data_IF_892695184363
#
_entry.id   IF_892695184363
#
_cell.length_a   1.000
_cell.length_b   1.000
_cell.length_c   1.000
_cell.angle_alpha   90.00
_cell.angle_beta   90.00
_cell.angle_gamma   90.00
#
_symmetry.space_group_name_H-M   'P 1'
#
loop_
_entity.id
_entity.type
_entity.pdbx_description
1 polymer ?
#
# COMPACT_ATOMS: atom_id res chain seq x y z
N UNK A 1 2.32 -5.13 -3.11
CA UNK A 1 1.60 -4.41 -2.20
C UNK A 1 2.08 -2.61 -1.99
N UNK A 2 2.54 -2.48 -2.85
CA UNK A 2 2.88 -1.03 -3.31
C UNK A 2 2.25 -0.04 -4.13
N UNK A 3 1.75 -1.23 -4.91
CA UNK A 3 1.11 -0.34 -6.09
C UNK A 3 -0.62 0.17 -5.32
N UNK A 4 -0.74 1.29 -6.16
CA UNK A 4 -1.78 1.57 -6.36
C UNK A 4 -3.47 0.99 -7.06
N UNK A 5 -3.65 0.16 -6.46
CA UNK A 5 -4.36 -1.41 -7.72
C UNK A 5 -6.27 -0.22 -7.33
N UNK A 6 -6.39 0.19 -6.39
CA UNK A 6 -8.02 0.63 -6.28
C UNK A 6 -7.46 2.29 -6.18
N UNK A 7 -8.36 2.92 -7.19
CA UNK A 7 -8.76 3.86 -7.27
C UNK A 7 -9.88 4.79 -6.88
N UNK A 8 -9.77 5.17 -5.86
CA UNK A 8 -11.22 5.91 -5.36
C UNK A 8 -11.32 7.47 -5.98
N UNK A 9 -12.44 7.82 -6.65
CA UNK A 9 -12.46 8.77 -7.94
C UNK A 9 -13.84 9.30 -7.46
N UNK A 10 -13.87 10.91 -7.46
CA UNK A 10 -14.81 11.41 -7.58
C UNK A 10 -15.86 11.38 -8.85
N UNK A 11 -17.66 11.40 -8.61
CA UNK A 11 -18.23 10.84 -10.11
C UNK A 11 -17.84 11.83 -11.10
N UNK A 12 -17.80 13.25 -10.57
CA UNK A 12 -17.54 14.34 -11.67
C UNK A 12 -16.20 14.91 -12.59
N UNK A 13 -15.39 13.80 -12.08
CA UNK A 13 -14.17 13.56 -13.21
C UNK A 13 -13.96 11.85 -13.40
N UNK A 14 -14.90 11.46 -12.91
CA UNK A 14 -14.90 9.82 -13.10
C UNK A 14 -14.13 9.44 -14.52
N UNK A 15 -15.10 9.61 -15.46
CA UNK A 15 -15.21 9.35 -17.38
C UNK A 15 -14.10 9.73 -17.55
N UNK A 16 -13.79 10.99 -17.30
CA UNK A 16 -12.72 11.48 -18.03
C UNK A 16 -11.33 10.94 -17.28
N UNK A 17 -11.13 10.30 -16.25
CA UNK A 17 -9.97 9.87 -15.37
C UNK A 17 -9.63 8.25 -16.37
N UNK A 18 -10.97 7.79 -16.20
CA UNK A 18 -11.25 6.07 -17.25
C UNK A 18 -10.71 6.38 -18.20
N UNK A 19 -11.27 7.17 -19.26
CA UNK A 19 -10.89 7.27 -20.62
C UNK A 19 -9.68 7.56 -20.64
N UNK A 20 -8.61 8.15 -19.79
CA UNK A 20 -7.22 8.94 -20.00
C UNK A 20 -6.54 7.52 -19.39
N UNK A 21 -6.94 6.61 -18.45
CA UNK A 21 -6.17 5.88 -17.93
C UNK A 21 -6.33 4.35 -19.03
N UNK A 22 -7.10 4.47 -20.01
CA UNK A 22 -7.45 3.34 -20.54
C UNK A 22 -6.70 3.50 -21.66
N UNK A 23 -5.98 4.73 -22.27
CA UNK A 23 -5.58 5.22 -23.22
C UNK A 23 -4.29 5.20 -23.20
N UNK A 24 -3.81 5.76 -21.91
CA UNK A 24 -2.38 5.35 -21.37
C UNK A 24 -2.10 3.43 -21.19
N UNK A 25 -2.96 2.85 -20.74
CA UNK A 25 -2.54 1.38 -20.48
C UNK A 25 -2.49 0.59 -21.70
N UNK A 26 -3.39 0.98 -23.02
CA UNK A 26 -3.03 0.45 -23.92
C UNK A 26 -2.27 0.39 -24.82
N UNK A 27 -1.49 1.67 -25.18
CA UNK A 27 0.30 1.75 -24.90
C UNK A 27 1.12 1.14 -24.54
N UNK A 28 0.62 0.56 -23.31
CA UNK A 28 2.13 0.23 -22.29
C UNK A 28 2.46 -1.08 -23.20
N UNK A 29 3.83 -1.58 -23.82
CA UNK A 29 4.22 -2.45 -24.04
C UNK A 29 4.45 -3.95 -22.82
N UNK A 30 3.83 -5.00 -23.51
CA UNK A 30 4.09 -6.03 -23.02
C UNK A 30 5.06 -6.88 -23.39
N UNK A 31 5.96 -7.23 -22.72
CA UNK A 31 6.82 -8.12 -23.11
C UNK A 31 7.85 -8.65 -22.30
N UNK A 32 9.36 -9.06 -23.04
CA UNK A 32 10.31 -9.82 -21.83
C UNK A 32 10.95 -8.55 -21.50
N UNK A 33 11.03 -8.54 -20.04
CA UNK A 33 11.98 -7.46 -19.23
C UNK A 33 13.47 -7.31 -19.86
N UNK A 34 14.03 -8.33 -21.15
CA UNK A 34 15.45 -7.79 -21.28
C UNK A 34 15.06 -7.04 -22.63
N UNK A 35 13.76 -6.65 -23.15
CA UNK A 35 13.58 -5.79 -23.86
C UNK A 35 13.08 -4.20 -23.20
N UNK A 36 14.38 -3.22 -23.49
CA UNK A 36 14.17 -1.70 -22.78
C UNK A 36 13.08 -1.39 -23.37
N UNK A 37 12.01 -1.18 -24.40
CA UNK A 37 11.25 -0.56 -24.27
C UNK A 37 10.02 -1.30 -23.68
N UNK A 38 10.11 -2.61 -23.15
CA UNK A 38 8.79 -2.87 -22.39
C UNK A 38 8.58 -2.20 -21.20
N UNK A 39 7.46 -2.58 -20.77
CA UNK A 39 6.44 -1.21 -20.00
C UNK A 39 5.69 -2.26 -18.41
N UNK A 40 5.62 -3.44 -18.93
CA UNK A 40 5.37 -4.70 -18.15
C UNK A 40 5.60 -6.16 -18.59
N UNK A 41 6.21 -6.63 -17.62
CA UNK A 41 6.72 -7.97 -17.95
C UNK A 41 5.79 -9.00 -17.63
N UNK A 42 6.06 -10.26 -17.69
CA UNK A 42 4.94 -11.41 -16.97
C UNK A 42 5.17 -11.71 -15.60
N UNK A 43 3.68 -12.10 -15.12
CA UNK A 43 3.11 -12.58 -13.55
C UNK A 43 4.05 -13.40 -13.63
N UNK A 44 4.33 -13.97 -12.46
CA UNK A 44 5.60 -14.93 -11.15
C UNK A 44 5.43 -16.37 -11.95
N UNK A 45 3.84 -16.82 -12.47
CA UNK A 45 3.78 -18.05 -12.69
C UNK A 45 2.12 -18.66 -13.25
N UNK A 46 2.56 -19.45 -14.29
CA UNK A 46 0.47 -19.33 -14.77
C UNK A 46 -0.16 -20.03 -13.82
N UNK A 47 0.28 -20.46 -12.61
CA UNK A 47 -1.13 -20.72 -11.68
C UNK A 47 -1.42 -19.07 -11.50
N UNK A 48 -0.26 -18.04 -11.28
CA UNK A 48 -0.72 -16.73 -10.83
C UNK A 48 -1.44 -16.55 -11.82
N UNK A 49 -1.05 -16.68 -12.82
CA UNK A 49 -2.01 -15.58 -14.04
C UNK A 49 -3.13 -16.69 -14.14
N UNK A 50 -3.32 -17.62 -14.00
CA UNK A 50 -4.87 -18.35 -14.18
C UNK A 50 -5.20 -17.75 -12.92
N UNK A 51 -5.08 -17.38 -11.31
CA UNK A 51 -5.86 -16.64 -10.79
C UNK A 51 -6.03 -15.24 -10.86
N UNK A 52 -5.05 -14.40 -11.61
CA UNK A 52 -5.42 -13.01 -12.11
C UNK A 52 -7.00 -13.42 -13.17
N UNK A 53 -6.66 -14.27 -14.15
CA UNK A 53 -7.72 -14.16 -15.09
C UNK A 53 -9.01 -14.57 -14.18
N UNK A 54 -9.05 -15.34 -13.07
CA UNK A 54 -10.68 -15.95 -12.70
C UNK A 54 -10.75 -14.80 -11.96
N UNK A 55 -9.94 -14.02 -11.19
CA UNK A 55 -10.73 -12.58 -10.16
C UNK A 55 -11.43 -11.25 -11.25
N UNK A 56 -10.42 -11.21 -12.54
CA UNK A 56 -10.96 -10.30 -13.05
C UNK A 56 -12.46 -10.68 -13.54
N UNK A 57 -12.62 -12.16 -13.96
CA UNK A 57 -14.36 -12.91 -14.38
C UNK A 57 -15.10 -12.54 -13.33
N UNK A 58 -14.60 -12.62 -12.20
CA UNK A 58 -15.09 -12.57 -10.70
C UNK A 58 -15.98 -11.35 -10.76
N UNK A 59 -14.81 -10.30 -10.89
CA UNK A 59 -15.58 -8.44 -10.90
C UNK A 59 -16.05 -8.18 -11.32
N UNK A 60 -16.15 -8.90 -12.87
CA UNK A 60 -17.02 -9.33 -13.84
C UNK A 60 -18.42 -9.92 -13.33
N UNK A 61 -18.68 -10.97 -12.44
CA UNK A 61 -19.63 -11.64 -12.87
C UNK A 61 -20.31 -10.90 -11.23
N UNK A 62 -19.50 -10.23 -10.62
CA UNK A 62 -19.94 -9.36 -9.07
C UNK A 62 -20.47 -7.99 -9.63
N UNK A 63 -20.69 -7.45 -11.14
CA UNK A 63 -21.44 -6.47 -12.13
C UNK A 63 -20.12 -5.09 -11.89
N UNK A 64 -19.13 -5.38 -12.00
CA UNK A 64 -17.73 -4.44 -12.37
C UNK A 64 -18.08 -4.40 -13.98
N UNK A 65 -17.56 -3.12 -14.17
CA UNK A 65 -17.38 -3.06 -15.97
C UNK A 65 -16.18 -3.13 -16.58
N UNK A 66 -15.82 -4.30 -16.97
CA UNK A 66 -14.82 -4.20 -18.01
C UNK A 66 -14.60 -3.26 -18.93
N UNK A 67 -13.32 -2.12 -18.63
CA UNK A 67 -13.35 -1.30 -19.88
C UNK A 67 -11.89 -1.47 -20.70
N UNK A 68 -10.89 -2.32 -19.49
CA UNK A 68 -10.36 -2.54 -20.46
C UNK A 68 -9.78 -4.30 -20.30
N UNK A 69 -9.49 -4.81 -21.20
CA UNK A 69 -9.25 -6.51 -20.67
C UNK A 69 -8.08 -6.82 -21.04
N UNK A 70 -6.95 -7.23 -20.30
CA UNK A 70 -5.49 -7.89 -20.67
C UNK A 70 -5.80 -9.42 -20.72
N UNK A 71 -6.47 -10.04 -20.06
CA UNK A 71 -6.59 -11.36 -20.21
C UNK A 71 -5.84 -12.48 -21.28
N UNK A 72 -6.63 -11.80 -22.63
CA UNK A 72 -5.51 -12.71 -23.97
C UNK A 72 -4.87 -11.79 -24.59
N UNK A 73 -3.83 -11.10 -23.98
CA UNK A 73 -2.80 -10.64 -24.68
C UNK A 73 -1.89 -12.02 -25.22
N UNK A 74 -1.39 -11.99 -26.54
CA UNK A 74 -0.01 -12.44 -26.90
C UNK A 74 0.73 -11.78 -26.76
N UNK A 75 2.47 -12.29 -26.77
CA UNK A 75 3.70 -11.62 -26.83
C UNK A 75 4.41 -12.32 -28.10
N UNK A 76 4.90 -11.96 -29.38
CA UNK A 76 5.52 -12.88 -30.17
C UNK A 76 6.79 -13.51 -29.67
N UNK A 77 6.70 -14.44 -29.90
CA UNK A 77 7.84 -15.29 -29.07
C UNK A 77 8.17 -15.68 -28.02
N UNK A 78 6.74 -15.49 -27.27
CA UNK A 78 6.75 -16.04 -26.40
C UNK A 78 5.19 -16.21 -25.79
N UNK A 79 4.70 -17.07 -26.36
CA UNK A 79 3.53 -17.12 -26.47
C UNK A 79 3.19 -18.31 -25.11
N UNK A 80 4.39 -18.70 -25.25
CA UNK A 80 4.06 -19.81 -23.47
C UNK A 80 4.34 -19.51 -22.26
N UNK A 81 4.70 -17.66 -22.28
CA UNK A 81 4.71 -16.97 -21.15
C UNK A 81 3.25 -16.31 -20.22
N UNK A 82 3.77 -16.10 -19.32
CA UNK A 82 2.62 -15.58 -17.81
C UNK A 82 1.93 -14.66 -18.13
N UNK A 83 2.16 -14.01 -19.22
CA UNK A 83 1.58 -12.55 -19.57
C UNK A 83 0.09 -12.44 -19.42
N UNK A 84 -0.30 -11.22 -18.55
CA UNK A 84 -1.68 -10.41 -18.09
C UNK A 84 -1.51 -8.97 -18.49
N UNK A 85 -2.23 -8.57 -20.01
CA UNK A 85 -2.00 -7.17 -20.01
C UNK A 85 -2.54 -6.17 -19.28
N UNK A 86 -2.27 -4.92 -19.36
CA UNK A 86 -3.74 -3.62 -18.18
C UNK A 86 -4.64 -4.32 -18.92
N UNK A 87 -5.47 -4.23 -17.38
CA UNK A 87 -6.66 -4.26 -16.91
C UNK A 87 -7.72 -3.32 -16.23
N UNK A 88 -8.65 -2.89 -16.38
CA UNK A 88 -9.37 -2.27 -15.42
C UNK A 88 -10.77 -2.27 -15.59
N UNK A 89 -11.23 -2.43 -14.63
CA UNK A 89 -12.73 -2.34 -13.96
C UNK A 89 -12.86 -1.24 -13.27
N UNK A 90 -14.20 -0.81 -13.62
CA UNK A 90 -15.03 0.51 -13.25
C UNK A 90 -16.36 -0.11 -12.46
N UNK A 91 -16.37 0.79 -11.55
CA UNK A 91 -18.32 0.69 -10.88
C UNK A 91 -17.87 -0.45 -9.83
N UNK A 92 -16.68 -0.25 -9.49
CA UNK A 92 -16.46 -1.47 -8.07
C UNK A 92 -17.11 -1.29 -6.87
N UNK A 93 -17.60 -1.63 -6.17
CA UNK A 93 -18.65 -1.55 -5.66
C UNK A 93 -17.79 -2.09 -3.57
N UNK A 94 -18.00 -1.61 -2.46
CA UNK A 94 -17.59 -2.31 -1.57
C UNK A 94 -18.53 -3.28 -1.34
N UNK A 95 -17.75 -5.01 -0.98
CA UNK A 95 -18.35 -5.68 -0.89
C UNK A 95 -17.92 -6.67 -2.18
N UNK A 96 -17.36 -6.50 -3.63
CA UNK A 96 -16.77 -6.93 -4.70
C UNK A 96 -15.34 -7.97 -4.27
N UNK A 97 -15.33 -9.18 -4.02
CA UNK A 97 -14.09 -9.34 -4.12
C UNK A 97 -12.86 -8.62 -4.58
N UNK A 98 -13.14 -8.33 -5.56
CA UNK A 98 -11.87 -7.97 -6.44
C UNK A 98 -11.38 -6.15 -5.98
N UNK A 99 -12.57 -5.40 -5.07
CA UNK A 99 -12.59 -4.38 -4.42
C UNK A 99 -11.78 -4.16 -2.83
N UNK A 100 -12.17 -5.53 -2.42
CA UNK A 100 -11.66 -5.82 -1.12
C UNK A 100 -10.76 -6.51 -0.27
N UNK A 101 -10.01 -7.04 -2.04
CA UNK A 101 -8.88 -8.54 -1.65
C UNK A 101 -7.69 -8.14 -2.68
N UNK A 102 -6.45 -8.05 -2.75
CA UNK A 102 -5.17 -8.14 -3.31
C UNK A 102 -5.20 -8.85 -4.62
N UNK A 103 -5.71 -8.47 -5.79
CA UNK A 103 -5.39 -9.13 -6.98
C UNK A 103 -3.67 -9.86 -7.36
N UNK A 104 -2.57 -9.25 -7.11
CA UNK A 104 -1.75 -8.45 -7.18
C UNK A 104 -1.61 -9.08 -8.65
N UNK A 105 -1.38 -8.48 -9.65
CA UNK A 105 -1.52 -8.25 -11.04
C UNK A 105 -1.72 -7.01 -11.55
N UNK A 106 -1.96 -7.19 -13.03
CA UNK A 106 -2.12 -5.74 -13.61
C UNK A 106 -3.27 -4.73 -14.05
N UNK A 107 -4.04 -5.20 -12.44
CA UNK A 107 -5.39 -4.92 -12.82
C UNK A 107 -5.70 -3.89 -11.80
N UNK A 108 -6.25 -2.46 -12.51
CA UNK A 108 -6.55 -1.11 -11.82
C UNK A 108 -8.52 -1.31 -11.43
N UNK A 109 -9.04 -0.96 -10.02
CA UNK A 109 -9.84 -0.83 -9.85
C UNK A 109 -10.40 0.42 -9.74
N UNK A 110 -11.56 0.85 -10.31
CA UNK A 110 -12.70 1.64 -9.92
C UNK A 110 -13.61 1.92 -9.19
N UNK A 111 -13.05 2.77 -7.93
CA UNK A 111 -14.38 3.05 -7.32
C UNK A 111 -15.08 4.35 -7.29
N UNK A 112 -16.14 4.69 -7.54
CA UNK A 112 -16.91 6.15 -7.68
C UNK A 112 -17.26 6.58 -6.59
N UNK A 113 -17.15 7.79 -6.23
CA UNK A 113 -17.71 8.25 -4.99
C UNK A 113 -18.27 9.60 -5.06
N UNK A 114 -19.13 10.56 -4.26
CA UNK A 114 -19.80 11.49 -4.27
C UNK A 114 -18.54 12.73 -4.06
N UNK A 115 -18.05 12.53 -3.20
CA UNK A 115 -17.11 13.23 -2.50
C UNK A 115 -16.23 13.00 -1.75
N UNK A 116 -15.16 13.42 -0.88
CA UNK A 116 -14.06 13.22 -0.32
C UNK A 116 -14.50 12.30 0.89
N UNK A 117 -15.36 12.57 1.92
CA UNK A 117 -15.61 12.27 3.05
C UNK A 117 -16.13 10.50 2.57
N UNK A 118 -17.00 10.74 1.92
CA UNK A 118 -17.27 9.25 1.30
C UNK A 118 -15.88 8.11 0.54
N UNK A 119 -15.40 8.78 -0.28
CA UNK A 119 -13.71 8.06 -0.53
C UNK A 119 -12.84 8.11 0.79
N UNK A 120 -12.96 8.72 1.76
CA UNK A 120 -11.89 8.71 2.97
C UNK A 120 -12.82 7.42 3.61
N UNK A 121 -13.72 7.61 4.09
CA UNK A 121 -15.03 6.16 4.56
C UNK A 121 -14.22 4.71 3.89
N UNK A 122 -14.72 4.57 2.51
CA UNK A 122 -14.28 3.55 1.51
C UNK A 122 -13.16 3.16 2.08
N UNK A 123 -11.98 4.12 1.89
CA UNK A 123 -10.27 3.39 1.91
C UNK A 123 -10.27 3.12 3.44
N UNK A 124 -10.48 3.64 4.52
CA UNK A 124 -10.47 3.33 5.93
C UNK A 124 -11.22 2.48 6.53
N UNK A 125 -12.52 1.70 5.23
CA UNK A 125 -13.12 0.49 6.01
C UNK A 125 -12.63 -0.83 5.39
N UNK A 126 -11.42 -0.47 4.55
CA UNK A 126 -10.60 -1.81 4.48
C UNK A 126 -9.94 -2.41 5.80
N UNK A 127 -9.94 -3.40 5.81
CA UNK A 127 -9.13 -4.29 7.19
C UNK A 127 -7.87 -3.86 6.82
N UNK A 128 -7.13 -4.09 5.64
CA UNK A 128 -6.04 -3.61 5.45
C UNK A 128 -5.27 -1.88 5.29
N UNK A 129 -4.46 -1.39 6.01
CA UNK A 129 -3.99 0.12 5.69
C UNK A 129 -2.60 -0.31 5.39
N UNK A 130 -2.13 -0.29 4.63
CA UNK A 130 -0.12 -0.47 4.19
C UNK A 130 0.04 1.05 3.66
N UNK A 131 -0.33 1.22 2.11
CA UNK A 131 -0.46 2.36 1.73
C UNK A 131 -1.87 3.28 1.20
N UNK A 132 -1.99 4.43 1.58
CA UNK A 132 -2.67 5.66 1.09
C UNK A 132 -2.22 6.70 0.29
N UNK A 133 -2.57 7.25 -0.96
CA UNK A 133 -2.56 8.42 -1.76
C UNK A 133 -3.94 9.25 -1.90
N UNK A 134 -3.71 10.41 -2.02
CA UNK A 134 -4.55 11.42 -2.29
C UNK A 134 -3.71 12.55 -3.42
N UNK A 135 -4.43 12.69 -4.73
CA UNK A 135 -3.82 13.61 -5.56
C UNK A 135 -5.11 14.78 -5.37
N UNK A 136 -4.17 16.13 -5.06
CA UNK A 136 -4.82 17.07 -5.25
C UNK A 136 -4.37 18.50 -5.04
N UNK A 137 -4.81 19.41 -5.86
CA UNK A 137 -4.39 20.72 -5.26
C UNK A 137 -4.62 21.51 -3.96
N UNK A 138 -5.92 21.54 -3.35
CA UNK A 138 -5.95 21.54 -1.99
C UNK A 138 -5.24 21.31 -0.85
N UNK A 139 -4.84 22.49 -0.49
CA UNK A 139 -3.61 22.74 1.02
C UNK A 139 -4.79 21.67 2.09
N UNK A 140 -5.77 21.96 2.04
CA UNK A 140 -7.06 21.46 3.22
C UNK A 140 -7.22 19.81 2.98
N UNK A 141 -7.74 19.57 1.83
CA UNK A 141 -7.86 18.29 1.58
C UNK A 141 -6.90 17.29 1.76
N UNK A 142 -5.54 17.92 1.60
CA UNK A 142 -4.37 16.97 1.60
C UNK A 142 -3.85 16.76 3.18
N UNK A 143 -4.08 18.22 3.91
CA UNK A 143 -4.19 17.71 5.57
C UNK A 143 -4.87 17.07 5.96
N UNK A 144 -6.42 16.82 5.30
CA UNK A 144 -7.26 16.61 6.19
C UNK A 144 -6.89 14.87 5.93
N UNK A 145 -6.90 14.63 4.44
CA UNK A 145 -6.45 13.30 4.09
C UNK A 145 -5.25 12.58 5.17
N UNK A 146 -3.90 13.35 5.38
CA UNK A 146 -3.06 12.97 5.96
C UNK A 146 -3.27 12.42 7.54
N UNK A 147 -4.11 13.46 7.94
CA UNK A 147 -4.65 12.87 9.45
C UNK A 147 -5.94 12.32 9.48
N UNK A 148 -6.15 11.76 8.58
CA UNK A 148 -7.59 10.86 9.06
C UNK A 148 -7.65 9.80 8.07
N UNK A 149 -6.61 9.36 7.48
CA UNK A 149 -5.92 7.79 6.73
C UNK A 149 -5.55 6.96 7.68
N UNK A 150 -6.21 5.50 7.93
CA UNK A 150 -5.52 4.84 8.40
C UNK A 150 -4.59 4.21 7.60
N UNK A 151 -4.04 4.92 6.82
CA UNK A 151 -2.27 4.30 5.87
C UNK A 151 -1.39 4.46 6.67
N UNK A 152 -0.21 3.33 6.79
CA UNK A 152 0.83 3.65 7.43
C UNK A 152 1.80 4.25 6.49
N UNK A 153 1.44 4.43 5.09
CA UNK A 153 2.21 5.00 4.37
C UNK A 153 1.31 5.81 3.70
N UNK A 154 1.68 6.93 3.79
CA UNK A 154 0.69 7.90 2.91
C UNK A 154 1.42 9.27 2.05
N UNK A 155 0.76 8.76 1.00
CA UNK A 155 1.49 9.95 -0.03
C UNK A 155 0.45 11.27 -0.58
N UNK A 156 0.83 12.57 -0.60
CA UNK A 156 0.22 13.23 -1.65
C UNK A 156 0.58 13.80 -2.54
N UNK A 157 0.40 13.88 -3.27
CA UNK A 157 0.75 13.84 -4.91
C UNK A 157 1.88 13.00 -5.66
N UNK A 158 1.86 11.90 -4.80
CA UNK A 158 3.10 10.59 -5.35
C UNK A 158 2.45 9.68 -5.83
N UNK A 159 2.70 9.04 -6.55
CA UNK A 159 2.16 7.46 -6.93
C UNK A 159 1.92 6.65 -6.34
N UNK A 160 3.19 6.28 -5.54
CA UNK A 160 4.11 5.19 -4.67
C UNK A 160 4.13 5.88 -3.38
N UNK A 161 3.83 5.62 -2.33
CA UNK A 161 4.53 5.80 -0.96
C UNK A 161 5.28 5.58 -0.20
N UNK A 162 6.16 4.82 -0.93
CA UNK A 162 7.23 4.02 -0.64
C UNK A 162 8.46 5.30 0.49
N UNK A 163 8.69 4.86 1.60
CA UNK A 163 9.28 5.46 2.44
C UNK A 163 10.96 5.14 1.93
N UNK A 164 12.16 5.99 1.78
CA UNK A 164 12.96 5.91 2.22
C UNK A 164 13.55 5.03 3.07
N UNK A 165 14.90 4.30 3.02
CA UNK A 165 15.21 3.06 3.74
C UNK A 165 15.72 3.89 5.61
N UNK A 166 15.88 5.24 5.72
CA UNK A 166 15.89 6.33 6.85
C UNK A 166 14.36 5.63 7.88
N UNK A 167 13.45 6.29 7.29
CA UNK A 167 11.81 5.97 8.08
C UNK A 167 11.91 4.30 7.65
N UNK A 168 10.64 3.86 8.62
CA UNK A 168 9.89 2.67 8.78
C UNK A 168 8.76 2.77 7.48
N UNK A 169 8.81 1.11 7.19
CA UNK A 169 8.19 0.92 6.16
C UNK A 169 7.00 0.55 6.85
N UNK A 170 5.86 1.12 7.18
CA UNK A 170 4.89 1.79 8.08
C UNK A 170 3.20 0.45 7.49
N UNK A 171 3.02 -0.17 7.98
CA UNK A 171 1.18 -0.55 8.04
C UNK A 171 0.80 -0.94 9.06
N UNK A 172 -0.69 -0.42 8.78
CA UNK A 172 -1.44 -0.23 9.74
C UNK A 172 -2.67 -1.58 10.09
N UNK A 173 -3.63 -2.13 10.88
CA UNK A 173 -4.50 -2.77 10.97
C UNK A 173 -3.76 -3.95 10.54
N UNK A 174 -4.51 -5.15 9.86
CA UNK A 174 -4.13 -6.41 8.89
C UNK A 174 -2.94 -6.44 8.29
N UNK A 175 -2.28 -5.17 7.65
CA UNK A 175 -1.41 -4.49 7.08
C UNK A 175 0.02 -5.06 7.61
N UNK A 176 0.26 -5.34 8.83
CA UNK A 176 1.40 -5.80 10.09
C UNK A 176 0.88 -6.40 10.71
N UNK A 177 2.13 -6.94 11.65
CA UNK A 177 2.24 -7.55 12.48
C UNK A 177 3.01 -7.11 13.77
N UNK A 178 2.36 -7.09 15.36
CA UNK A 178 3.49 -6.31 16.05
C UNK A 178 3.31 -4.92 16.02
N UNK A 179 4.47 -4.38 16.46
CA UNK A 179 4.44 -2.73 16.59
C UNK A 179 5.27 -2.17 16.28
N UNK A 180 6.98 -2.80 16.07
CA UNK A 180 7.82 -2.21 15.41
C UNK A 180 8.23 -2.88 13.24
N UNK A 181 8.05 -2.09 13.07
CA UNK A 181 8.17 -1.86 11.31
C UNK A 181 9.69 -2.75 11.20
N UNK A 182 9.52 -2.74 9.53
CA UNK A 182 11.12 -3.21 9.03
C UNK A 182 11.48 -1.41 8.56
N UNK A 183 12.49 -1.62 8.53
CA UNK A 183 13.43 -0.30 8.33
C UNK A 183 13.87 1.07 8.96
N UNK A 184 14.50 1.97 9.06
CA UNK A 184 14.77 2.95 9.69
C UNK A 184 15.25 2.80 11.23
N UNK A 185 14.97 3.40 12.18
CA UNK A 185 15.11 3.16 13.42
C UNK A 185 14.15 2.17 14.22
N UNK A 186 13.42 1.78 13.84
CA UNK A 186 11.98 0.70 14.16
C UNK A 186 12.85 -0.43 13.77
N UNK A 187 13.68 -0.82 12.59
CA UNK A 187 14.49 -1.97 12.55
C UNK A 187 15.40 -2.50 13.43
N UNK A 188 16.32 -1.53 13.69
CA UNK A 188 17.08 -1.43 14.56
C UNK A 188 16.55 -1.49 16.00
N UNK A 189 15.66 -1.04 16.74
CA UNK A 189 14.76 -1.59 17.96
C UNK A 189 14.21 -3.50 17.48
N UNK A 190 14.08 -3.52 16.52
CA UNK A 190 13.39 -4.72 16.48
C UNK A 190 14.50 -6.33 16.83
N UNK A 191 15.77 -5.53 16.12
CA UNK A 191 16.57 -6.90 16.43
C UNK A 191 17.60 -6.62 17.54
N UNK A 192 17.41 -5.25 18.33
CA UNK A 192 17.63 -5.31 19.39
C UNK A 192 17.30 -5.28 21.05
N UNK A 193 17.64 -5.48 22.47
CA UNK A 193 17.57 -5.29 23.18
C UNK A 193 17.43 -4.36 24.24
N UNK A 194 16.77 -3.14 24.92
CA UNK A 194 17.12 -2.46 25.93
C UNK A 194 17.66 -3.23 27.33
N UNK A 195 18.59 -2.64 27.72
CA UNK A 195 19.32 -3.38 28.99
C UNK A 195 19.22 -1.69 29.22
N UNK A 196 18.68 -1.82 30.82
CA UNK A 196 18.97 -0.54 31.71
C UNK A 196 20.10 -0.74 32.77
N UNK A 197 21.08 0.51 32.45
CA UNK A 197 22.18 -0.09 34.10
C UNK A 197 22.50 1.12 34.61
N UNK A 198 21.60 0.86 35.77
CA UNK A 198 21.95 1.74 37.02
C UNK A 198 23.25 1.01 38.07
N UNK A 199 24.06 2.29 37.91
CA UNK A 199 25.58 1.92 38.75
C UNK A 199 26.14 3.63 39.65
N UNK A 200 26.78 2.57 40.88
CA UNK A 200 27.03 3.69 41.94
C UNK A 200 28.43 2.69 42.39
N UNK A 201 29.54 3.78 42.14
CA UNK A 201 30.56 3.56 42.75
C UNK A 201 31.02 3.97 44.01
N UNK A 202 31.31 3.48 45.29
CA UNK A 202 31.98 3.77 46.60
C UNK A 202 33.22 4.33 46.82
N UNK A 203 33.32 5.07 46.95
CA UNK A 203 34.78 5.38 47.08
C UNK A 203 35.24 5.03 48.80
N UNK A 204 36.53 4.96 49.04
CA UNK A 204 37.28 4.50 49.92
C UNK A 204 36.80 4.46 50.97
N UNK A 205 36.19 6.43 51.09
CA UNK A 205 35.75 7.14 52.26
C UNK A 205 34.00 7.32 52.61
N UNK A 206 33.51 6.96 51.66
CA UNK A 206 32.15 7.15 51.40
C UNK A 206 31.30 5.56 52.11
N UNK A 207 31.83 5.39 53.57
CA UNK A 207 31.21 4.17 53.91
C UNK A 207 29.24 4.49 53.97
N UNK A 208 29.27 3.41 52.19
CA UNK A 208 27.40 3.13 52.86
C UNK A 208 26.32 4.01 53.49
N UNK A 209 26.23 4.87 52.68
CA UNK A 209 24.85 5.70 52.82
C UNK A 209 24.26 4.98 51.42
N UNK A 210 23.63 3.63 52.11
CA UNK A 210 21.97 3.08 50.97
C UNK A 210 21.95 3.90 50.17
N UNK A 211 22.10 3.43 48.85
CA UNK A 211 21.46 4.25 47.57
C UNK A 211 20.39 4.09 47.52
N UNK A 212 19.38 4.54 48.02
CA UNK A 212 17.84 4.03 47.12
C UNK A 212 17.37 3.16 47.03
N UNK A 213 16.60 2.94 48.65
CA UNK A 213 15.70 2.53 48.61
C UNK A 213 14.59 3.02 47.89
N UNK A 214 13.52 2.46 47.20
CA UNK A 214 12.74 2.77 46.22
C UNK A 214 11.39 4.42 47.12
N UNK A 215 11.99 4.33 48.28
CA UNK A 215 11.42 5.34 48.80
C UNK A 215 11.74 6.84 48.42
N UNK A 216 12.82 7.14 47.92
CA UNK A 216 12.83 8.40 47.12
C UNK A 216 13.78 9.71 48.25
N UNK A 217 13.81 8.97 49.50
CA UNK A 217 14.91 9.74 50.35
C UNK A 217 16.06 9.85 50.59
N UNK A 218 17.46 10.32 49.19
CA UNK A 218 18.37 10.63 49.57
C UNK A 218 18.76 11.70 50.63
N UNK A 219 19.22 11.41 51.96
CA UNK A 219 19.46 12.35 52.82
C UNK A 219 20.23 12.99 52.34
N UNK A 220 20.94 14.25 51.98
CA UNK A 220 22.32 14.60 51.67
C UNK A 220 23.08 14.98 52.64
#
# INVERSE_FOLDING_TARGET
>A
CMALPVVVVQESIADRLVAMLKERAMNLKVGCAYDPATKLGPVVSAAHREKICSWIQKGVDEGAQLVLDGRNIVVPGYENGFFVGPTILDHVKPGMTVGDREIFGPVTLIKRVKDFEEGLAIMNANPFANGSVIFTQSGYYARKFEMLTDGGMVGINVGIPVPSAYFPFSGNKESFFGDLHVLGKDGVRFYTRAKTVTKHWYDEHSRAKTVGTWEGTVER
#
